data_IF_454000089697
#
_entry.id   IF_454000089697
#
_cell.length_a   1.000
_cell.length_b   1.000
_cell.length_c   1.000
_cell.angle_alpha   90.00
_cell.angle_beta   90.00
_cell.angle_gamma   90.00
#
_symmetry.space_group_name_H-M   'P 1'
#
loop_
_entity.id
_entity.type
_entity.pdbx_description
1 polymer ?
#
# COMPACT_ATOMS: atom_id res chain seq x y z
N UNK A 1 -7.11 7.75 12.30
CA UNK A 1 -5.46 7.79 11.55
C UNK A 1 -5.83 7.04 10.17
N UNK A 2 -4.85 8.05 9.74
CA UNK A 2 -4.89 7.97 8.11
C UNK A 2 -3.23 6.96 7.20
N UNK A 3 -3.23 5.42 7.08
CA UNK A 3 -2.80 4.96 7.03
C UNK A 3 -2.80 4.40 5.33
N UNK A 4 -1.14 4.96 4.49
CA UNK A 4 -1.07 4.37 3.32
C UNK A 4 -0.71 3.02 2.94
N UNK A 5 -1.41 2.00 2.25
CA UNK A 5 -0.89 0.57 1.98
C UNK A 5 0.06 0.63 0.75
N UNK A 6 0.87 -0.11 1.31
CA UNK A 6 1.85 -0.33 0.10
C UNK A 6 2.07 -1.60 0.02
N UNK A 7 1.57 -2.09 -1.21
CA UNK A 7 2.01 -3.22 -2.07
C UNK A 7 4.00 -3.31 -2.31
N UNK A 8 4.35 -4.80 -1.93
CA UNK A 8 5.62 -5.19 -1.97
C UNK A 8 5.76 -6.31 -3.18
N UNK A 9 6.23 -5.21 -4.29
CA UNK A 9 5.91 -5.48 -5.83
C UNK A 9 7.56 -6.63 -5.90
N UNK A 10 7.24 -7.62 -6.35
CA UNK A 10 8.70 -8.63 -5.90
C UNK A 10 9.05 -8.83 -7.34
N UNK A 11 8.29 -8.72 -8.13
CA UNK A 11 8.25 -9.38 -10.09
C UNK A 11 9.63 -8.06 -10.18
N UNK A 12 8.60 -6.71 -9.99
CA UNK A 12 9.21 -5.55 -10.73
C UNK A 12 11.45 -5.59 -10.71
N UNK A 13 11.67 -4.82 -11.58
CA UNK A 13 13.21 -4.65 -11.62
C UNK A 13 13.72 -3.83 -11.61
N UNK A 14 14.61 -3.02 -11.05
CA UNK A 14 14.50 -3.73 -9.26
C UNK A 14 12.65 -3.49 -8.52
N UNK A 15 13.02 -4.31 -7.40
CA UNK A 15 11.34 -4.55 -6.35
C UNK A 15 11.04 -3.50 -5.58
N UNK A 16 10.38 -3.39 -5.83
CA UNK A 16 9.66 -2.27 -5.42
C UNK A 16 8.43 -1.60 -4.36
N UNK A 17 8.29 -1.05 -3.67
CA UNK A 17 6.67 -1.00 -2.64
C UNK A 17 6.33 0.47 -3.78
N UNK A 18 4.47 -0.14 -4.40
CA UNK A 18 3.96 0.47 -4.72
C UNK A 18 2.84 0.95 -3.77
N UNK A 19 2.60 2.48 -3.95
CA UNK A 19 1.52 2.80 -2.97
C UNK A 19 -0.28 2.14 -3.92
N UNK A 20 -1.14 1.15 -3.14
CA UNK A 20 -2.43 1.41 -3.57
C UNK A 20 -3.38 2.10 -3.07
N UNK A 21 -3.37 2.88 -2.09
CA UNK A 21 -4.69 3.62 -1.31
C UNK A 21 -3.91 4.16 0.19
N UNK A 22 -4.91 4.92 0.61
CA UNK A 22 -5.10 5.27 1.59
C UNK A 22 -6.09 5.05 2.67
N UNK A 23 -6.69 4.76 3.63
CA UNK A 23 -7.38 3.97 4.52
C UNK A 23 -7.40 4.08 6.13
N UNK A 24 -7.98 4.89 6.74
CA UNK A 24 -8.31 5.25 7.71
C UNK A 24 -8.74 4.04 9.14
N UNK A 25 -7.74 3.80 10.32
CA UNK A 25 -8.72 3.33 11.33
C UNK A 25 -7.91 4.00 12.61
N UNK A 26 -7.58 3.26 14.06
CA UNK A 26 -7.39 4.12 15.09
C UNK A 26 -6.24 3.41 14.97
N UNK A 27 -6.03 2.12 14.68
CA UNK A 27 -4.64 1.08 14.52
C UNK A 27 -4.42 0.53 13.02
N UNK A 28 -3.38 0.19 12.70
CA UNK A 28 -3.13 -0.56 11.59
C UNK A 28 -3.67 -1.32 11.20
N UNK A 29 -3.52 -2.56 12.28
CA UNK A 29 -4.29 -3.50 12.18
C UNK A 29 -5.63 -3.65 11.86
N UNK A 30 -6.71 -2.75 12.88
CA UNK A 30 -7.67 -2.26 12.16
C UNK A 30 -7.91 -1.80 11.29
N UNK A 31 -7.29 -1.00 10.96
CA UNK A 31 -7.66 -0.08 9.17
C UNK A 31 -7.15 -1.51 8.55
N UNK A 32 -6.08 -2.52 8.58
CA UNK A 32 -6.22 -3.08 7.27
C UNK A 32 -7.87 -3.94 7.44
N UNK A 33 -8.21 -4.62 8.65
CA UNK A 33 -9.07 -5.62 9.03
C UNK A 33 -10.56 -5.09 8.51
N UNK A 34 -10.46 -4.00 8.55
CA UNK A 34 -11.70 -3.31 7.97
C UNK A 34 -11.56 -3.26 6.82
N UNK A 35 -10.65 -2.79 5.84
CA UNK A 35 -10.65 -1.93 4.81
C UNK A 35 -9.95 -3.35 3.50
N UNK A 36 -9.52 -4.60 4.32
CA UNK A 36 -8.93 -5.67 3.46
C UNK A 36 -9.92 -6.17 1.80
N UNK A 37 -10.87 -6.30 1.96
CA UNK A 37 -11.46 -6.43 1.23
C UNK A 37 -11.39 -5.28 -0.26
N UNK A 38 -11.17 -4.11 -0.02
CA UNK A 38 -11.52 -3.20 -0.75
C UNK A 38 -10.02 -2.84 -1.20
N UNK A 39 -8.89 -2.58 -0.32
CA UNK A 39 -7.63 -3.26 -0.98
C UNK A 39 -7.30 -4.24 -1.95
N UNK A 40 -7.58 -5.22 -1.43
CA UNK A 40 -7.31 -6.51 -2.36
C UNK A 40 -8.23 -6.09 -3.92
N UNK A 41 -9.15 -5.40 -4.05
CA UNK A 41 -9.94 -4.89 -4.80
C UNK A 41 -8.93 -3.86 -5.72
N UNK A 42 -8.41 -2.92 -5.29
CA UNK A 42 -7.63 -1.63 -5.39
C UNK A 42 -5.78 -2.68 -5.62
N UNK A 43 -5.44 -3.36 -5.50
CA UNK A 43 -3.97 -4.44 -5.87
C UNK A 43 -5.41 -4.71 -7.36
N UNK A 44 -5.81 -5.58 -7.30
CA UNK A 44 -6.03 -6.59 -8.70
C UNK A 44 -6.64 -5.11 -9.62
N UNK A 45 -7.00 -4.16 -9.49
CA UNK A 45 -7.31 -3.03 -10.49
C UNK A 45 -5.91 -2.45 -11.29
N UNK A 46 -4.85 -3.00 -10.04
CA UNK A 46 -3.92 -2.06 -10.20
C UNK A 46 -2.45 -2.63 -11.15
N UNK A 47 -2.75 -3.89 -10.35
CA UNK A 47 -2.35 -5.28 -11.53
C UNK A 47 -2.71 -5.72 -12.72
N UNK A 48 -3.79 -5.53 -12.76
CA UNK A 48 -4.64 -5.93 -13.58
C UNK A 48 -4.42 -7.53 -13.83
N UNK A 49 -4.33 -8.01 -12.74
CA UNK A 49 -4.65 -9.45 -12.20
C UNK A 49 -5.63 -10.31 -11.80
N UNK A 50 -6.41 -11.29 -11.94
CA UNK A 50 -7.38 -12.05 -11.93
C UNK A 50 -7.15 -13.15 -10.63
N UNK A 51 -7.76 -13.64 -10.02
CA UNK A 51 -7.48 -14.36 -8.66
C UNK A 51 -6.71 -15.99 -9.43
N UNK A 52 -7.13 -16.75 -10.00
CA UNK A 52 -5.99 -17.50 -10.99
C UNK A 52 -4.49 -17.46 -11.19
N UNK A 53 -4.34 -15.78 -11.49
CA UNK A 53 -2.88 -15.30 -11.49
C UNK A 53 -2.13 -14.67 -9.73
N UNK A 54 -3.35 -14.34 -9.05
CA UNK A 54 -3.17 -14.21 -7.68
C UNK A 54 -3.75 -13.87 -6.71
N UNK A 55 -3.37 -15.29 -5.61
CA UNK A 55 -4.54 -15.29 -4.77
C UNK A 55 -4.68 -14.13 -3.79
N UNK A 56 -6.38 -14.01 -3.12
CA UNK A 56 -6.03 -12.81 -1.84
C UNK A 56 -5.14 -12.98 -0.73
N UNK A 57 -4.08 -14.49 -0.29
CA UNK A 57 -3.31 -14.52 0.80
C UNK A 57 -2.31 -14.01 -0.12
N UNK A 58 -1.89 -14.49 -1.53
CA UNK A 58 -0.45 -14.14 -1.59
C UNK A 58 -0.58 -12.28 -1.59
N UNK A 59 -2.09 -11.65 -1.84
CA UNK A 59 -2.06 -10.32 -1.70
C UNK A 59 -1.64 -9.98 -0.01
N UNK A 60 -2.59 -10.44 0.48
CA UNK A 60 -2.16 -9.71 2.05
C UNK A 60 -0.79 -10.59 2.40
N UNK A 61 -0.46 -11.02 2.14
CA UNK A 61 1.41 -11.21 2.52
C UNK A 61 2.74 -10.27 1.95
N UNK A 62 1.88 -9.41 1.23
CA UNK A 62 2.45 -8.38 0.01
C UNK A 62 2.49 -6.89 0.65
N UNK A 63 0.74 -7.03 1.35
CA UNK A 63 1.07 -5.37 2.40
C UNK A 63 1.35 -5.04 3.31
N UNK A 64 1.84 -3.90 3.68
CA UNK A 64 1.99 -3.30 4.24
C UNK A 64 1.71 -1.84 4.64
N UNK A 65 1.36 -1.29 5.75
CA UNK A 65 0.43 -0.45 6.29
C UNK A 65 1.48 0.33 6.72
N UNK A 66 1.39 1.41 6.72
CA UNK A 66 2.02 2.67 7.31
C UNK A 66 1.39 4.28 7.74
N UNK A 67 1.75 4.62 8.98
CA UNK A 67 1.30 6.02 9.06
C UNK A 67 1.41 6.77 8.01
N UNK A 68 0.50 7.80 7.12
CA UNK A 68 0.78 8.36 6.65
C UNK A 68 1.60 9.86 6.71
N UNK A 69 1.98 9.88 7.73
CA UNK A 69 3.00 11.23 8.32
C UNK A 69 4.44 10.59 8.30
N UNK A 70 4.52 9.33 8.51
CA UNK A 70 5.72 8.51 8.52
C UNK A 70 6.43 8.81 7.37
N UNK A 71 5.49 8.47 6.05
CA UNK A 71 6.35 8.82 4.76
C UNK A 71 6.61 10.54 4.44
N UNK A 72 7.67 10.60 4.69
CA UNK A 72 7.84 12.05 4.34
C UNK A 72 8.32 12.27 2.89
N UNK A 73 8.19 13.09 1.88
CA UNK A 73 7.89 13.25 0.65
C UNK A 73 9.28 13.88 0.31
N UNK A 74 10.46 13.69 -0.14
CA UNK A 74 11.79 14.55 -0.54
C UNK A 74 11.61 15.88 -1.04
N UNK A 75 10.56 15.94 -1.94
CA UNK A 75 10.49 17.61 -2.56
C UNK A 75 10.23 18.43 -1.00
N UNK A 76 9.59 17.94 -0.03
CA UNK A 76 9.25 19.36 1.14
C UNK A 76 10.87 19.64 2.18
N UNK A 77 11.57 18.88 1.37
CA UNK A 77 13.14 19.05 2.12
C UNK A 77 13.81 19.96 0.79
N UNK A 78 13.67 19.80 -0.46
CA UNK A 78 14.08 20.52 -1.37
C UNK A 78 13.73 22.46 -1.20
N UNK A 79 12.72 22.64 -0.37
CA UNK A 79 11.43 23.97 -0.80
C UNK A 79 12.65 24.69 0.33
N UNK A 80 13.49 23.80 1.00
CA UNK A 80 14.03 24.99 2.49
C UNK A 80 15.21 25.21 2.17
N UNK A 81 15.34 25.12 0.88
CA UNK A 81 17.00 25.87 0.55
C UNK A 81 17.12 27.02 -0.77
N UNK A 82 16.08 28.02 0.06
CA UNK A 82 16.13 29.20 -0.35
C UNK A 82 16.54 30.21 0.48
#
# INVERSE_FOLDING_TARGET
MLFEVLLYDAWSDPPAYLLVEAVEGETAEEALKENLPEIITAVREMLDMNEEELSDEAIREMLYLVPADALIPARKLAASGR
#
